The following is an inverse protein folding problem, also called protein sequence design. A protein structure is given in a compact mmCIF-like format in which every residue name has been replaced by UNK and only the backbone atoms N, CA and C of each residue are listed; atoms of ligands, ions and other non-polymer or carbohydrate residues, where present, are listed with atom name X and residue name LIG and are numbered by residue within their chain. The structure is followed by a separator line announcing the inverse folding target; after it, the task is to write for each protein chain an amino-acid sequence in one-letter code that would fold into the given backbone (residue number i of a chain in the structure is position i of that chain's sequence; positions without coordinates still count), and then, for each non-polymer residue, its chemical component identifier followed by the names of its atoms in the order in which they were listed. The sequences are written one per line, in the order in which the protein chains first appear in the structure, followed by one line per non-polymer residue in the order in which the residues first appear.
data_IF_641778435684
#
_entry.id   IF_641778435684
#
_cell.length_a   1.000
_cell.length_b   1.000
_cell.length_c   1.000
_cell.angle_alpha   90.00
_cell.angle_beta   90.00
_cell.angle_gamma   90.00
#
_symmetry.space_group_name_H-M   'P 1'
#
loop_
_entity.id
_entity.type
_entity.pdbx_description
1 polymer ?
#
# COMPACT_ATOMS: atom_id res chain seq x y z
N UNK A 1 28.34 14.88 14.92
CA UNK A 1 27.93 15.26 13.66
C UNK A 1 26.10 15.82 13.99
N UNK A 2 25.48 15.63 14.79
CA UNK A 2 24.19 16.36 15.66
C UNK A 2 24.32 16.99 16.28
N UNK A 3 25.54 17.63 16.64
CA UNK A 3 25.72 18.67 17.99
C UNK A 3 25.64 20.24 17.61
N UNK A 4 25.00 20.97 17.92
CA UNK A 4 24.57 22.40 17.76
C UNK A 4 23.69 22.37 16.78
N UNK A 5 22.82 21.91 16.21
CA UNK A 5 22.24 22.47 15.12
C UNK A 5 20.41 21.57 15.66
N UNK A 6 19.56 22.43 14.63
CA UNK A 6 18.22 21.61 14.94
C UNK A 6 18.19 20.48 13.83
N UNK A 7 17.70 19.35 14.37
CA UNK A 7 17.55 18.00 14.38
C UNK A 7 16.42 17.61 13.80
N UNK A 8 15.70 16.90 12.57
CA UNK A 8 14.49 16.82 12.38
C UNK A 8 14.90 15.34 12.15
N UNK A 9 13.99 14.83 12.64
CA UNK A 9 13.40 12.82 12.30
C UNK A 9 12.42 12.93 11.39
N UNK A 10 13.00 12.28 10.01
CA UNK A 10 12.05 11.96 9.23
C UNK A 10 11.13 10.06 9.64
N UNK A 11 10.02 10.47 10.66
CA UNK A 11 9.72 8.71 10.82
C UNK A 11 8.83 8.34 10.14
N UNK A 12 8.40 7.30 9.96
CA UNK A 12 7.09 6.16 9.56
C UNK A 12 7.19 5.36 10.53
N UNK A 13 5.52 4.69 10.68
CA UNK A 13 4.98 3.81 11.72
C UNK A 13 3.93 3.54 11.46
N UNK A 14 3.76 2.37 11.42
CA UNK A 14 2.25 1.80 10.91
C UNK A 14 1.19 1.39 12.12
N UNK A 15 1.24 1.65 13.34
CA UNK A 15 0.16 1.29 14.47
C UNK A 15 0.18 2.76 14.75
N UNK A 16 -0.96 2.35 15.75
CA UNK A 16 -1.97 3.62 17.02
C UNK A 16 -1.00 3.49 17.94
N UNK A 17 -0.14 2.31 18.35
CA UNK A 17 0.88 2.56 19.40
C UNK A 17 2.20 2.71 18.94
N UNK A 18 3.02 3.24 19.53
CA UNK A 18 4.36 3.38 19.25
C UNK A 18 4.82 2.21 20.26
N UNK A 19 6.25 1.65 19.94
CA UNK A 19 6.79 0.99 21.02
C UNK A 19 8.11 1.63 22.25
N UNK A 20 7.47 0.93 22.77
CA UNK A 20 8.07 1.57 24.17
C UNK A 20 9.83 1.51 24.59
N UNK A 21 10.36 0.88 23.87
CA UNK A 21 12.04 0.88 23.65
C UNK A 21 12.31 1.82 22.80
N UNK A 22 11.40 2.34 21.67
CA UNK A 22 12.42 2.92 20.43
C UNK A 22 11.75 4.75 21.77
N UNK A 23 11.08 5.04 22.79
CA UNK A 23 10.73 5.95 23.11
C UNK A 23 12.44 7.04 23.30
N UNK A 24 13.13 6.63 24.14
CA UNK A 24 14.80 6.88 23.97
C UNK A 24 14.54 7.68 22.43
N UNK A 25 14.38 7.53 21.93
CA UNK A 25 15.04 8.16 20.18
C UNK A 25 14.62 9.30 20.01
N UNK A 26 13.22 9.87 20.45
CA UNK A 26 12.99 11.02 20.81
C UNK A 26 13.93 12.28 21.12
N UNK A 27 14.87 11.56 22.19
CA UNK A 27 15.96 12.42 22.87
C UNK A 27 16.84 12.95 21.57
N UNK A 28 16.68 12.22 20.27
CA UNK A 28 17.70 12.35 19.46
C UNK A 28 17.83 13.25 18.54
N UNK A 29 16.60 14.03 18.37
CA UNK A 29 15.82 14.86 17.69
C UNK A 29 15.13 16.05 18.41
N UNK A 30 15.23 17.28 17.90
CA UNK A 30 14.03 18.27 18.17
C UNK A 30 13.10 18.37 18.03
N UNK A 31 13.07 18.22 16.82
CA UNK A 31 11.65 17.63 15.87
C UNK A 31 11.56 16.49 15.18
N UNK A 32 10.05 16.02 15.07
CA UNK A 32 9.22 14.76 14.18
C UNK A 32 8.21 15.31 12.58
N UNK A 33 8.92 15.00 11.65
CA UNK A 33 8.35 14.64 10.33
C UNK A 33 7.82 13.10 10.67
N UNK A 34 6.59 12.99 9.93
CA UNK A 34 5.46 12.01 9.85
C UNK A 34 5.52 12.07 8.06
N UNK A 35 4.81 10.71 7.58
CA UNK A 35 4.26 11.17 6.23
C UNK A 35 2.76 10.84 6.25
N UNK A 36 2.06 11.30 7.27
CA UNK A 36 1.04 10.81 7.29
C UNK A 36 0.22 11.19 9.11
N UNK A 37 -1.27 11.42 9.23
CA UNK A 37 -1.80 12.17 10.12
C UNK A 37 -1.86 11.19 11.01
N UNK A 38 -1.98 10.03 10.64
CA UNK A 38 -2.49 8.55 11.21
C UNK A 38 -0.61 8.73 12.11
N UNK A 39 0.25 8.10 11.68
CA UNK A 39 1.66 8.42 11.78
C UNK A 39 1.71 9.40 13.17
N UNK A 40 1.45 10.95 12.50
CA UNK A 40 1.78 12.26 13.56
C UNK A 40 0.87 12.02 14.78
N UNK A 41 -0.35 11.68 14.58
CA UNK A 41 -1.23 11.23 15.74
C UNK A 41 -0.80 10.22 16.54
N UNK A 42 0.05 9.22 16.36
CA UNK A 42 0.30 8.29 16.91
C UNK A 42 1.38 8.51 17.68
N UNK A 43 2.28 9.54 17.39
CA UNK A 43 3.58 9.96 18.10
C UNK A 43 3.43 10.97 18.76
N UNK A 44 2.05 11.86 18.50
CA UNK A 44 2.32 13.01 19.77
C UNK A 44 1.74 12.43 20.71
N UNK A 45 1.49 10.89 20.95
CA UNK A 45 0.83 10.20 22.18
C UNK A 45 1.77 10.19 23.25
N UNK A 46 3.41 10.23 23.13
CA UNK A 46 4.76 10.02 23.09
C UNK A 46 5.84 10.89 23.42
N UNK A 47 5.46 12.24 23.00
CA UNK A 47 6.38 13.36 23.22
C UNK A 47 5.41 15.07 23.35
N UNK A 48 6.14 15.81 23.92
CA UNK A 48 6.00 17.01 23.89
C UNK A 48 6.64 17.72 22.74
N UNK A 49 7.45 17.02 22.18
CA UNK A 49 8.48 17.75 20.85
C UNK A 49 7.08 18.03 19.49
N UNK A 50 7.70 18.72 18.53
CA UNK A 50 7.10 18.89 17.63
C UNK A 50 6.78 18.10 16.57
N UNK A 51 5.38 17.24 16.40
CA UNK A 51 5.32 16.32 15.35
C UNK A 51 4.33 17.23 14.38
N UNK A 52 4.75 17.31 12.79
CA UNK A 52 4.94 17.97 11.64
C UNK A 52 4.14 16.57 10.37
N UNK A 53 2.84 16.71 10.06
CA UNK A 53 2.75 15.70 9.18
C UNK A 53 3.32 16.49 8.17
N UNK A 54 4.72 15.71 6.75
CA UNK A 54 4.88 16.25 5.87
C UNK A 54 5.00 14.61 5.13
N UNK A 55 4.06 14.86 4.15
CA UNK A 55 3.58 13.79 3.07
C UNK A 55 4.71 13.08 2.42
N UNK A 56 5.12 12.01 2.02
CA UNK A 56 5.70 11.53 0.85
C UNK A 56 5.12 12.22 -0.89
N UNK A 57 5.67 12.68 -1.43
CA UNK A 57 5.35 12.82 -3.12
C UNK A 57 5.62 12.13 -3.95
N UNK A 58 4.92 11.47 -5.04
CA UNK A 58 4.97 10.70 -6.09
C UNK A 58 5.11 11.14 -6.91
N UNK A 59 5.72 10.82 -8.18
CA UNK A 59 6.08 11.60 -9.45
C UNK A 59 6.25 9.95 -10.02
N UNK A 60 5.38 8.71 -10.04
CA UNK A 60 5.94 7.68 -11.08
C UNK A 60 6.33 7.93 -12.48
N UNK A 61 7.05 7.01 -13.43
CA UNK A 61 6.99 7.20 -14.62
C UNK A 61 7.39 5.83 -14.78
N UNK A 62 6.03 5.66 -16.33
CA UNK A 62 6.13 4.21 -16.50
C UNK A 62 7.39 4.20 -17.96
N UNK A 63 7.72 3.14 -18.20
CA UNK A 63 8.35 3.23 -19.60
C UNK A 63 7.61 2.16 -20.73
N UNK A 64 7.25 2.41 -21.80
CA UNK A 64 6.81 1.78 -23.00
C UNK A 64 7.16 0.51 -22.74
N UNK A 65 8.44 0.67 -23.02
CA UNK A 65 9.28 -0.84 -23.07
C UNK A 65 8.94 -1.78 -22.06
N UNK A 66 8.18 -1.68 -21.04
CA UNK A 66 8.37 -2.57 -20.42
C UNK A 66 6.50 -2.61 -19.85
N UNK A 67 6.23 -3.76 -20.74
CA UNK A 67 4.86 -3.98 -20.94
C UNK A 67 4.38 -5.50 -20.62
N UNK A 68 3.13 -6.19 -20.43
CA UNK A 68 2.87 -7.34 -20.05
C UNK A 68 3.76 -8.42 -20.72
N UNK A 69 4.31 -8.26 -21.89
CA UNK A 69 5.29 -8.99 -22.82
C UNK A 69 6.50 -9.53 -22.10
N UNK A 70 7.69 -8.38 -21.81
CA UNK A 70 7.99 -8.08 -21.03
C UNK A 70 8.31 -8.55 -19.67
N UNK A 71 7.40 -8.64 -18.82
CA UNK A 71 6.66 -9.37 -17.87
C UNK A 71 6.50 -10.86 -17.56
N UNK A 72 6.33 -11.29 -18.77
CA UNK A 72 5.49 -12.66 -19.00
C UNK A 72 4.31 -13.01 -18.92
N UNK A 73 3.87 -11.72 -18.84
CA UNK A 73 1.97 -12.02 -18.08
C UNK A 73 1.11 -12.11 -19.18
N UNK A 74 0.07 -12.05 -19.31
CA UNK A 74 -1.17 -12.16 -20.22
C UNK A 74 -1.45 -11.19 -20.75
N UNK A 75 -1.92 -11.05 -22.12
CA UNK A 75 -2.10 -9.74 -22.74
C UNK A 75 -3.42 -9.66 -23.07
N UNK A 76 -4.12 -10.69 -22.71
CA UNK A 76 -5.73 -10.81 -23.45
C UNK A 76 -6.46 -10.65 -21.52
N UNK A 77 -5.92 -10.73 -20.79
CA UNK A 77 -6.52 -10.83 -19.02
C UNK A 77 -6.75 -9.46 -18.59
N UNK A 78 -7.64 -9.58 -17.94
CA UNK A 78 -7.71 -8.36 -16.73
C UNK A 78 -7.25 -9.11 -15.45
N UNK A 79 -6.29 -7.93 -15.25
CA UNK A 79 -5.48 -8.58 -14.18
C UNK A 79 -5.24 -7.85 -13.22
N UNK A 80 -5.38 -8.34 -12.04
CA UNK A 80 -5.09 -7.79 -10.56
C UNK A 80 -3.85 -8.07 -9.87
N UNK A 81 -3.20 -6.83 -9.64
CA UNK A 81 -2.00 -7.13 -9.05
C UNK A 81 -1.83 -6.78 -7.46
N UNK A 82 -1.50 -7.88 -7.16
CA UNK A 82 -0.86 -7.87 -5.17
C UNK A 82 0.78 -7.42 -5.52
N UNK A 83 1.33 -6.77 -4.59
CA UNK A 83 2.65 -6.58 -4.75
C UNK A 83 3.01 -5.79 -3.31
N UNK A 84 4.03 -7.14 -2.69
CA UNK A 84 4.57 -6.89 -1.42
C UNK A 84 5.83 -7.30 -1.38
N UNK A 85 6.29 -6.76 -0.07
CA UNK A 85 7.57 -7.13 0.35
C UNK A 85 7.56 -8.12 1.68
N UNK A 86 8.37 -9.42 1.41
CA UNK A 86 8.20 -9.94 2.63
C UNK A 86 9.37 -9.83 3.95
N UNK A 87 9.88 -8.82 3.77
CA UNK A 87 10.59 -8.15 5.08
C UNK A 87 9.79 -7.09 5.86
N UNK A 88 8.45 -6.76 5.16
CA UNK A 88 7.82 -5.74 5.88
C UNK A 88 6.70 -6.61 6.42
N UNK A 89 7.06 -8.03 6.94
CA UNK A 89 6.04 -9.19 7.73
C UNK A 89 4.85 -9.32 6.46
N UNK A 90 4.73 -10.74 6.10
CA UNK A 90 3.68 -10.77 4.41
C UNK A 90 2.45 -10.86 5.53
N UNK A 91 1.91 -10.87 6.90
CA UNK A 91 0.49 -11.28 7.29
C UNK A 91 0.36 -9.61 7.72
N UNK A 92 1.44 -8.69 7.74
CA UNK A 92 0.93 -7.41 7.87
C UNK A 92 0.27 -6.74 6.09
N UNK A 93 0.98 -7.34 5.53
CA UNK A 93 0.89 -6.69 3.64
C UNK A 93 -0.36 -7.76 3.36
N UNK A 94 -0.49 -8.90 3.89
CA UNK A 94 -1.55 -9.68 3.95
C UNK A 94 -1.95 -10.14 2.53
N UNK A 95 -1.04 -11.02 1.80
CA UNK A 95 -1.41 -10.89 0.16
C UNK A 95 -2.44 -12.28 0.35
N UNK A 96 -2.58 -13.08 0.82
CA UNK A 96 -3.82 -14.22 0.87
C UNK A 96 -5.22 -13.82 1.03
N UNK A 97 -5.06 -12.29 2.19
CA UNK A 97 -6.70 -11.65 1.96
C UNK A 97 -7.09 -11.76 0.13
N UNK A 98 -5.74 -10.84 -0.35
CA UNK A 98 -6.01 -10.50 -1.54
C UNK A 98 -6.50 -12.16 -2.63
N UNK A 99 -5.42 -13.26 -2.35
CA UNK A 99 -5.62 -14.55 -3.20
C UNK A 99 -7.58 -14.73 -2.86
N UNK A 100 -7.52 -14.95 -1.66
CA UNK A 100 -8.86 -15.08 -1.09
C UNK A 100 -10.35 -14.73 -1.83
N UNK A 101 -9.80 -13.33 -1.47
CA UNK A 101 -10.90 -12.46 -2.50
C UNK A 101 -10.96 -12.52 -4.10
N UNK A 102 -9.30 -12.49 -4.45
CA UNK A 102 -9.80 -13.16 -6.40
C UNK A 102 -10.64 -14.44 -6.48
N UNK A 103 -10.42 -15.34 -5.45
CA UNK A 103 -10.67 -16.60 -5.48
C UNK A 103 -12.41 -16.37 -5.58
N UNK A 104 -12.91 -16.01 -4.26
CA UNK A 104 -14.12 -15.62 -3.92
C UNK A 104 -14.73 -15.11 -5.41
N UNK A 105 -14.08 -14.26 -5.83
CA UNK A 105 -14.66 -13.28 -7.08
C UNK A 105 -14.78 -14.33 -8.04
N UNK A 106 -13.77 -15.09 -8.55
CA UNK A 106 -13.75 -15.78 -10.46
C UNK A 106 -13.29 -16.97 -10.34
N UNK A 107 -13.56 -17.86 -8.89
CA UNK A 107 -12.52 -19.17 -8.68
C UNK A 107 -14.11 -19.72 -7.76
N UNK A 108 -14.78 -19.60 -7.22
CA UNK A 108 -16.01 -20.28 -6.27
C UNK A 108 -16.36 -21.16 -6.75
N UNK A 109 -16.54 -21.80 -7.98
CA UNK A 109 -16.84 -22.99 -8.80
C UNK A 109 -16.30 -22.56 -9.91
N UNK A 110 -16.85 -24.00 -11.04
CA UNK A 110 -16.40 -24.24 -12.57
C UNK A 110 -16.99 -23.22 -13.22
N UNK A 111 -18.20 -23.10 -12.91
CA UNK A 111 -19.17 -21.73 -13.83
C UNK A 111 -18.86 -20.65 -14.02
N UNK A 112 -18.18 -20.31 -12.72
CA UNK A 112 -17.88 -18.59 -12.16
C UNK A 112 -16.65 -18.78 -12.67
N UNK A 113 -15.74 -19.78 -12.98
CA UNK A 113 -13.88 -19.85 -13.13
C UNK A 113 -14.61 -19.79 -15.01
N UNK A 114 -15.09 -20.73 -15.30
CA UNK A 114 -15.61 -20.17 -16.91
C UNK A 114 -15.76 -18.83 -17.51
N UNK A 115 -17.26 -18.66 -16.30
CA UNK A 115 -17.94 -17.25 -17.18
C UNK A 115 -16.35 -15.84 -16.89
N UNK A 116 -15.31 -16.14 -15.94
CA UNK A 116 -14.39 -15.13 -15.46
C UNK A 116 -13.46 -15.58 -15.95
N UNK A 117 -12.93 -16.57 -16.93
CA UNK A 117 -11.57 -16.76 -17.75
C UNK A 117 -10.59 -16.09 -17.92
N UNK A 118 -10.84 -14.37 -18.29
CA UNK A 118 -10.35 -13.74 -18.84
C UNK A 118 -10.12 -12.72 -17.96
N UNK A 119 -10.23 -13.33 -16.44
CA UNK A 119 -9.54 -12.29 -14.85
C UNK A 119 -8.52 -13.08 -14.65
N UNK A 120 -7.50 -12.30 -14.51
CA UNK A 120 -6.68 -12.76 -13.74
C UNK A 120 -5.55 -12.14 -12.42
N UNK A 121 -4.89 -12.46 -11.05
CA UNK A 121 -3.83 -12.35 -10.07
C UNK A 121 -2.62 -11.95 -10.75
N UNK A 122 -1.95 -11.52 -10.57
CA UNK A 122 -0.23 -11.14 -10.50
C UNK A 122 0.14 -11.51 -8.96
N UNK A 123 1.08 -12.30 -8.57
CA UNK A 123 1.81 -12.18 -7.40
C UNK A 123 2.66 -11.66 -7.53
N UNK A 124 3.73 -10.22 -7.28
CA UNK A 124 4.56 -9.93 -7.45
C UNK A 124 5.63 -9.76 -5.54
N UNK A 125 6.61 -10.59 -5.63
CA UNK A 125 7.31 -11.05 -4.90
C UNK A 125 8.89 -10.39 -4.87
N UNK A 126 9.13 -9.70 -3.83
CA UNK A 126 11.13 -9.39 -3.93
C UNK A 126 11.46 -10.71 -4.00
N UNK A 127 12.68 -11.03 -5.22
CA UNK A 127 13.61 -12.02 -4.63
C UNK A 127 14.24 -12.22 -3.16
N UNK A 128 14.56 -11.17 -3.22
CA UNK A 128 15.51 -11.26 -2.01
C UNK A 128 15.34 -11.64 -0.83
N UNK A 129 13.99 -11.39 -0.34
CA UNK A 129 13.32 -11.87 0.95
C UNK A 129 11.65 -13.06 0.57
N UNK A 130 11.81 -13.74 -0.79
CA UNK A 130 10.62 -15.12 -0.33
C UNK A 130 11.66 -15.89 0.37
N UNK A 131 11.26 -16.35 1.71
CA UNK A 131 11.48 -17.16 1.99
C UNK A 131 10.62 -18.63 1.57
N UNK A 132 11.04 -19.91 1.36
CA UNK A 132 10.60 -21.30 1.60
C UNK A 132 9.02 -21.57 1.63
N UNK A 133 9.13 -21.07 3.18
CA UNK A 133 7.84 -20.66 4.38
C UNK A 133 6.47 -20.36 3.71
N UNK A 134 6.82 -18.82 3.25
CA UNK A 134 6.09 -18.24 2.21
C UNK A 134 5.61 -18.18 0.88
N UNK A 135 6.63 -19.13 -0.14
CA UNK A 135 6.59 -19.32 -1.31
C UNK A 135 5.47 -20.90 -0.71
N UNK A 136 5.56 -21.53 0.19
CA UNK A 136 4.86 -22.95 0.24
C UNK A 136 3.65 -22.54 0.43
N UNK A 137 3.18 -21.78 1.65
CA UNK A 137 2.17 -20.94 1.85
C UNK A 137 1.19 -20.75 0.57
N UNK A 138 1.71 -19.88 0.09
CA UNK A 138 0.97 -19.22 -1.27
C UNK A 138 0.65 -20.18 -2.17
N UNK A 139 1.41 -21.24 -2.43
CA UNK A 139 1.51 -22.24 -3.35
C UNK A 139 0.62 -23.59 -2.67
N UNK A 140 0.05 -23.23 -1.48
CA UNK A 140 -0.80 -24.35 -1.03
C UNK A 140 -2.22 -23.58 -1.27
N UNK A 141 -2.28 -22.53 -1.36
CA UNK A 141 -4.10 -21.93 -1.46
C UNK A 141 -4.25 -21.57 -3.12
N UNK A 142 -2.88 -21.71 -3.83
CA UNK A 142 -3.59 -22.10 -5.37
C UNK A 142 -3.40 -22.54 -6.10
N UNK A 143 -4.77 -23.31 -7.15
CA UNK A 143 -4.75 -24.71 -7.21
C UNK A 143 -4.46 -24.10 -9.13
N UNK A 144 -3.71 -25.22 -9.65
CA UNK A 144 -3.13 -25.05 -10.83
C UNK A 144 -3.93 -24.09 -11.99
N UNK A 145 -5.10 -24.40 -12.22
CA UNK A 145 -6.29 -23.92 -12.65
C UNK A 145 -6.84 -22.53 -12.72
N UNK A 146 -6.48 -22.19 -11.72
CA UNK A 146 -6.33 -20.37 -11.54
C UNK A 146 -5.85 -19.70 -11.95
N UNK A 147 -6.05 -18.12 -12.84
CA UNK A 147 -5.27 -17.82 -13.45
C UNK A 147 -4.77 -16.68 -12.71
N UNK A 148 -3.84 -17.41 -11.82
CA UNK A 148 -2.82 -16.08 -10.32
C UNK A 148 -1.41 -17.06 -11.06
N UNK A 149 -0.75 -16.00 -11.27
CA UNK A 149 0.38 -15.33 -11.87
C UNK A 149 1.56 -15.19 -10.83
N UNK A 150 2.61 -16.07 -10.70
CA UNK A 150 3.56 -15.81 -9.73
C UNK A 150 4.80 -14.72 -10.43
N UNK A 151 5.35 -13.51 -10.02
CA UNK A 151 6.46 -12.76 -10.65
C UNK A 151 7.24 -12.23 -9.12
N UNK A 152 8.08 -13.71 -9.06
CA UNK A 152 9.64 -13.42 -8.18
C UNK A 152 10.62 -13.08 -9.41
N UNK A 153 11.39 -11.95 -8.72
CA UNK A 153 12.88 -11.32 -8.85
C UNK A 153 12.53 -9.79 -8.44
N UNK A 154 14.11 -9.53 -8.49
CA UNK A 154 14.43 -8.23 -8.46
C UNK A 154 13.70 -7.28 -9.57
N UNK A 155 13.05 -6.11 -9.52
CA UNK A 155 12.52 -5.32 -10.48
C UNK A 155 12.69 -3.62 -10.03
N UNK A 156 13.16 -3.44 -11.21
CA UNK A 156 14.15 -1.94 -10.86
C UNK A 156 12.23 -0.79 -10.86
N UNK A 157 12.86 0.25 -10.00
CA UNK A 157 11.59 1.28 -9.54
C UNK A 157 10.86 1.26 -11.23
N UNK A 158 12.12 1.95 -12.24
CA UNK A 158 11.14 2.12 -14.09
C UNK A 158 10.11 0.69 -14.04
N UNK A 159 10.07 -0.68 -13.77
CA UNK A 159 9.96 -1.64 -14.17
C UNK A 159 8.33 -1.83 -13.58
N UNK A 160 8.85 -1.75 -11.89
CA UNK A 160 7.50 -1.39 -11.39
C UNK A 160 6.35 -0.44 -11.38
N UNK A 161 6.88 0.45 -11.74
CA UNK A 161 5.86 1.97 -12.03
C UNK A 161 5.31 1.13 -13.85
N UNK A 162 5.89 0.85 -14.32
CA UNK A 162 5.33 0.37 -15.77
C UNK A 162 4.48 -1.05 -15.41
N UNK A 163 4.93 -2.09 -14.57
CA UNK A 163 3.88 -2.88 -14.11
C UNK A 163 2.54 -2.64 -13.51
N UNK A 164 2.19 -1.09 -12.72
CA UNK A 164 1.37 -0.73 -11.94
C UNK A 164 0.72 -0.16 -13.31
N UNK A 165 1.29 0.72 -13.90
CA UNK A 165 0.67 1.10 -15.45
C UNK A 165 -0.32 -0.16 -16.18
N UNK A 166 0.61 -1.05 -16.45
CA UNK A 166 -0.27 -2.04 -17.16
C UNK A 166 -1.52 -3.50 -16.67
N UNK A 167 -1.07 -3.55 -15.49
CA UNK A 167 -2.21 -4.27 -14.78
C UNK A 167 -3.33 -3.35 -14.93
N UNK A 168 -4.20 -3.72 -14.37
CA UNK A 168 -6.02 -3.08 -14.77
C UNK A 168 -6.37 -2.56 -13.01
N UNK A 169 -6.15 -3.42 -11.91
CA UNK A 169 -6.56 -3.03 -10.94
C UNK A 169 -4.98 -3.36 -9.75
N UNK A 170 -4.80 -2.49 -8.82
CA UNK A 170 -3.90 -2.49 -7.71
C UNK A 170 -4.72 -2.45 -6.73
N UNK A 171 -4.47 -4.02 -5.98
CA UNK A 171 -4.64 -4.16 -4.63
C UNK A 171 -4.09 -4.23 -3.29
N UNK A 172 -4.58 -3.93 -2.53
CA UNK A 172 -3.66 -3.67 -1.29
C UNK A 172 -4.56 -3.73 -0.01
N UNK A 173 -4.70 -5.27 0.79
CA UNK A 173 -5.36 -5.77 1.58
C UNK A 173 -5.01 -5.87 2.94
N UNK A 174 -3.80 -4.56 3.00
CA UNK A 174 -2.91 -4.85 4.55
C UNK A 174 -3.50 -4.70 5.69
N UNK A 175 -2.89 -4.74 6.46
CA UNK A 175 -3.30 -4.89 7.67
C UNK A 175 -3.16 -3.48 8.88
N UNK A 176 -2.39 -2.77 8.11
CA UNK A 176 -1.40 -1.66 8.77
C UNK A 176 -0.19 -0.62 8.04
N UNK A 177 -0.34 0.04 7.05
CA UNK A 177 0.22 0.98 6.77
C UNK A 177 1.23 2.44 7.08
N UNK A 178 2.06 2.69 7.18
CA UNK A 178 2.30 4.04 7.14
C UNK A 178 2.37 5.25 6.63
N UNK A 179 2.01 5.36 5.30
CA UNK A 179 1.02 5.84 3.82
C UNK A 179 1.17 5.25 2.96
N UNK A 180 1.47 3.96 1.64
CA UNK A 180 1.21 3.31 1.14
C UNK A 180 1.10 3.48 -0.23
N UNK A 181 3.17 4.34 -0.37
CA UNK A 181 3.74 4.74 -1.53
C UNK A 181 3.14 3.98 -2.82
N UNK A 182 2.73 2.53 -3.02
CA UNK A 182 2.11 1.91 -4.37
C UNK A 182 1.27 1.96 -4.43
N UNK A 183 0.26 2.24 -3.27
CA UNK A 183 -1.03 2.76 -3.87
C UNK A 183 -1.38 4.40 -4.34
N UNK A 184 -0.09 5.04 -4.01
CA UNK A 184 -0.21 6.46 -4.16
C UNK A 184 -0.03 6.24 -5.91
N UNK A 185 1.72 5.30 -5.81
CA UNK A 185 2.11 5.24 -7.48
C UNK A 185 1.14 4.87 -8.54
N UNK A 186 0.40 4.01 -7.90
CA UNK A 186 -0.81 2.96 -8.79
C UNK A 186 -2.09 3.99 -9.46
N UNK A 187 -2.45 5.19 -8.34
CA UNK A 187 -3.15 5.86 -8.69
C UNK A 187 -2.80 6.84 -9.55
N UNK A 188 -1.51 7.43 -9.11
CA UNK A 188 -0.62 8.45 -10.08
C UNK A 188 -0.71 7.94 -11.64
N UNK A 189 -0.44 6.84 -11.90
CA UNK A 189 -0.44 6.12 -12.97
C UNK A 189 -1.71 5.87 -13.98
N UNK A 190 -2.89 6.19 -12.98
CA UNK A 190 -4.10 5.92 -13.15
C UNK A 190 -4.99 4.58 -13.33
N UNK A 191 -4.16 3.92 -12.47
CA UNK A 191 -4.87 2.23 -12.19
C UNK A 191 -5.68 2.30 -10.94
N UNK A 192 -6.73 2.29 -11.02
CA UNK A 192 -7.56 1.70 -10.03
C UNK A 192 -7.12 1.21 -8.80
N UNK A 193 -7.50 1.37 -7.30
CA UNK A 193 -7.08 0.49 -5.80
C UNK A 193 -8.36 0.33 -5.52
N UNK A 194 -8.10 -1.27 -5.08
CA UNK A 194 -8.67 -1.47 -3.86
C UNK A 194 -7.96 -1.68 -2.81
N UNK A 195 -7.99 -1.33 -1.60
CA UNK A 195 -7.60 -1.24 -0.48
C UNK A 195 -8.16 -1.33 0.90
N UNK A 196 -7.43 -2.03 1.84
CA UNK A 196 -8.08 -1.57 3.43
C UNK A 196 -8.29 -0.44 3.77
N UNK A 197 -9.32 0.19 4.07
CA UNK A 197 -10.00 1.17 4.18
C UNK A 197 -9.22 2.02 6.15
N UNK A 198 -7.65 1.94 6.31
CA UNK A 198 -6.94 1.74 7.44
C UNK A 198 -5.71 2.48 7.35
N UNK A 199 -5.80 3.41 7.79
CA UNK A 199 -3.92 3.99 8.12
C UNK A 199 -3.34 5.25 6.82
N UNK A 200 -1.99 4.98 7.33
CA UNK A 200 -2.03 6.52 6.43
C UNK A 200 -2.34 5.98 4.89
N UNK A 201 -2.81 5.27 4.58
CA UNK A 201 -3.62 5.49 2.67
C UNK A 201 -4.56 5.96 2.67
N UNK A 202 -5.26 6.42 3.76
CA UNK A 202 -7.14 7.02 4.48
C UNK A 202 -6.25 8.69 3.87
N UNK A 203 -5.63 9.26 4.01
CA UNK A 203 -5.19 10.56 3.69
C UNK A 203 -5.28 10.95 2.22
N UNK A 204 -5.39 10.39 1.23
CA UNK A 204 -5.35 10.61 0.21
C UNK A 204 -6.57 9.44 -0.78
N UNK A 205 -7.01 8.30 -0.26
CA UNK A 205 -8.08 7.69 -0.80
C UNK A 205 -9.58 7.33 -0.12
N UNK A 206 -10.57 7.46 -0.89
CA UNK A 206 -11.91 7.66 -0.58
C UNK A 206 -12.60 6.84 -1.32
N UNK A 207 -13.80 6.70 -0.82
CA UNK A 207 -14.82 6.31 -2.29
C UNK A 207 -14.99 6.64 -3.67
N UNK A 208 -14.52 7.99 -3.84
CA UNK A 208 -14.77 8.50 -5.36
C UNK A 208 -13.43 8.32 -5.63
N UNK A 209 -12.14 8.01 -5.11
CA UNK A 209 -11.16 7.54 -5.38
C UNK A 209 -10.40 6.46 -5.75
N UNK A 210 -10.98 5.46 -4.97
CA UNK A 210 -10.63 4.21 -4.46
C UNK A 210 -11.98 3.25 -4.09
N UNK A 211 -11.15 2.34 -3.97
CA UNK A 211 -12.32 1.41 -3.84
C UNK A 211 -11.92 0.26 -2.31
N UNK A 212 -12.86 1.78 -0.94
CA UNK A 212 -12.19 1.23 0.24
C UNK A 212 -13.12 0.17 0.69
N UNK A 213 -12.36 -1.17 1.23
CA UNK A 213 -13.07 -2.35 1.50
C UNK A 213 -12.83 -2.21 3.29
N UNK A 214 -13.92 -2.51 3.40
CA UNK A 214 -13.94 -2.37 5.57
C UNK A 214 -13.22 -3.58 6.17
N UNK A 215 -12.99 -3.30 7.51
CA UNK A 215 -12.22 -4.60 8.14
C UNK A 215 -12.69 -4.29 9.44
N UNK A 216 -11.95 -4.97 10.40
CA UNK A 216 -12.59 -5.81 11.49
C UNK A 216 -10.96 -5.48 12.16
N UNK A 217 -10.82 -4.96 13.23
CA UNK A 217 -9.54 -4.45 14.25
C UNK A 217 -9.18 -6.00 14.96
N UNK A 218 -8.23 -6.58 14.90
CA UNK A 218 -7.97 -7.96 15.47
C UNK A 218 -6.60 -7.39 16.64
N UNK A 219 -6.44 -7.99 17.59
CA UNK A 219 -5.76 -7.90 18.57
C UNK A 219 -4.44 -9.23 17.94
N UNK A 220 -3.14 -9.03 18.27
CA UNK A 220 -2.46 -9.95 17.63
C UNK A 220 -1.83 -10.64 19.22
N UNK A 221 -1.90 -12.04 18.58
CA UNK A 221 -1.65 -13.25 19.90
C UNK A 221 -0.46 -13.46 20.04
N UNK A 222 0.67 -13.00 19.20
CA UNK A 222 1.79 -13.48 19.15
C UNK A 222 3.07 -12.18 18.50
N UNK A 223 4.05 -12.10 18.75
CA UNK A 223 4.53 -10.98 18.33
C UNK A 223 4.96 -11.41 16.49
N UNK A 224 5.06 -10.18 15.72
CA UNK A 224 5.24 -10.30 14.51
C UNK A 224 6.52 -9.23 13.95
N UNK A 225 7.77 -9.54 14.40
CA UNK A 225 8.90 -8.82 14.47
C UNK A 225 8.76 -7.21 15.38
N UNK A 226 8.59 -6.31 15.12
CA UNK A 226 8.76 -5.12 15.84
C UNK A 226 6.92 -4.90 15.88
N UNK A 227 5.86 -5.50 15.59
CA UNK A 227 4.72 -5.34 16.37
C UNK A 227 5.08 -6.49 17.40
N UNK A 228 4.19 -6.29 18.52
CA UNK A 228 3.93 -7.42 19.74
C UNK A 228 2.73 -7.56 20.18
N UNK A 229 2.67 -8.60 20.98
CA UNK A 229 1.67 -8.78 21.47
C UNK A 229 0.80 -7.94 22.02
N UNK A 230 -1.00 -8.54 21.78
CA UNK A 230 -1.09 -7.05 22.28
C UNK A 230 -1.51 -6.00 21.29
N UNK A 231 -0.39 -5.54 20.34
CA UNK A 231 -0.97 -4.47 19.22
C UNK A 231 -2.45 -4.73 18.37
N UNK A 232 -2.88 -4.35 17.71
CA UNK A 232 -3.84 -3.99 16.84
C UNK A 232 -3.48 -4.17 15.19
N UNK A 233 -3.98 -4.67 14.64
CA UNK A 233 -3.99 -4.65 13.15
C UNK A 233 -5.60 -4.87 12.96
N UNK A 234 -5.71 -4.02 11.15
CA UNK A 234 -7.02 -4.03 10.75
C UNK A 234 -7.19 -5.11 9.53
N UNK A 235 -8.06 -6.40 10.22
CA UNK A 235 -8.43 -7.25 8.49
C UNK A 235 -9.31 -7.28 8.46
N UNK A 236 -9.00 -6.78 6.72
CA UNK A 236 -10.02 -6.57 5.59
C UNK A 236 -11.23 -7.47 5.08
N UNK A 237 -12.09 -7.07 4.84
CA UNK A 237 -13.27 -7.50 4.73
C UNK A 237 -13.06 -8.51 3.10
N UNK A 238 -12.62 -9.58 3.02
CA UNK A 238 -12.53 -10.41 1.88
C UNK A 238 -13.81 -10.20 0.99
N UNK A 239 -14.68 -10.54 1.62
CA UNK A 239 -16.19 -10.29 0.50
C UNK A 239 -16.16 -8.98 -0.23
N UNK A 240 -16.28 -7.66 0.83
CA UNK A 240 -16.22 -6.38 0.36
C UNK A 240 -15.78 -6.41 -1.49
N UNK A 241 -13.80 -6.97 -1.11
CA UNK A 241 -12.66 -6.58 -2.06
C UNK A 241 -12.94 -7.32 -2.89
N UNK A 242 -13.50 -8.89 -2.81
CA UNK A 242 -14.24 -9.86 -3.82
C UNK A 242 -15.34 -9.42 -4.89
N UNK A 243 -16.27 -8.16 -3.96
CA UNK A 243 -17.17 -7.37 -4.58
C UNK A 243 -16.65 -6.16 -5.41
N UNK A 244 -15.81 -5.37 -4.72
CA UNK A 244 -14.92 -4.29 -5.45
C UNK A 244 -14.35 -4.82 -7.08
N UNK A 245 -13.66 -6.31 -7.11
CA UNK A 245 -12.81 -6.87 -7.90
C UNK A 245 -14.35 -7.19 -8.87
N UNK A 246 -15.44 -8.01 -9.07
CA UNK A 246 -15.83 -8.09 -10.03
C UNK A 246 -16.84 -6.81 -10.05
N UNK A 247 -16.87 -5.99 -9.57
CA UNK A 247 -17.42 -4.94 -9.96
C UNK A 247 -16.59 -4.09 -11.19
N UNK A 248 -15.34 -3.64 -10.77
CA UNK A 248 -14.05 -3.02 -11.66
C UNK A 248 -14.04 -3.65 -12.99
N UNK A 249 -14.05 -5.50 -13.11
CA UNK A 249 -14.06 -6.44 -13.91
C UNK A 249 -15.41 -5.77 -14.88
N UNK A 250 -16.51 -6.03 -14.25
CA UNK A 250 -17.82 -5.60 -14.80
C UNK A 250 -18.64 -4.54 -15.60
N UNK A 251 -18.31 -3.56 -14.52
CA UNK A 251 -18.68 -2.26 -14.67
C UNK A 251 -17.64 -1.51 -15.50
N UNK A 252 -17.87 -1.04 -16.76
CA UNK A 252 -16.54 0.17 -17.40
C UNK A 252 -16.75 0.97 -16.54
N UNK A 253 -17.83 1.37 -16.48
CA UNK A 253 -18.40 3.21 -16.20
C UNK A 253 -17.75 3.58 -14.56
N UNK A 254 -17.85 2.61 -13.69
CA UNK A 254 -17.75 2.71 -11.65
C UNK A 254 -15.99 2.66 -12.04
N UNK A 255 -15.48 1.45 -13.32
CA UNK A 255 -13.63 1.54 -13.93
C UNK A 255 -13.23 3.31 -14.02
N UNK A 256 -13.89 3.15 -14.51
CA UNK A 256 -13.13 4.88 -15.37
C UNK A 256 -13.38 5.46 -14.73
N UNK A 257 -14.49 5.99 -13.58
CA UNK A 257 -15.06 6.87 -12.63
C UNK A 257 -13.63 6.55 -11.97
N UNK A 258 -13.53 5.67 -11.09
CA UNK A 258 -12.33 5.31 -9.89
C UNK A 258 -11.04 5.54 -10.27
N UNK A 259 -10.74 4.89 -11.76
CA UNK A 259 -9.38 5.25 -12.37
C UNK A 259 -8.96 7.21 -12.47
N UNK A 260 -10.12 7.23 -13.28
CA UNK A 260 -9.94 8.82 -13.57
C UNK A 260 -9.80 9.98 -12.14
N UNK A 261 -10.84 9.80 -11.03
CA UNK A 261 -10.59 10.19 -9.94
C UNK A 261 -9.57 10.01 -8.94
N UNK A 262 -8.93 8.58 -9.38
CA UNK A 262 -8.00 8.80 -8.41
C UNK A 262 -6.77 9.38 -9.10
N UNK A 263 -6.48 9.05 -10.15
CA UNK A 263 -5.14 9.69 -11.21
C UNK A 263 -5.31 11.36 -10.68
N UNK A 264 -6.36 11.63 -10.61
CA UNK A 264 -6.47 13.05 -10.95
C UNK A 264 -6.01 14.06 -9.73
N UNK A 265 -6.93 13.12 -8.43
CA UNK A 265 -6.52 13.86 -7.40
C UNK A 265 -5.26 13.23 -7.46
N UNK A 266 -4.40 11.46 -7.19
CA UNK A 266 -3.31 11.31 -6.68
C UNK A 266 -2.14 12.64 -7.55
N UNK A 267 -2.75 12.82 -8.38
CA UNK A 267 -1.72 14.36 -9.66
C UNK A 267 -1.29 15.85 -8.68
N UNK A 268 -2.70 15.96 -8.14
CA UNK A 268 -3.22 17.23 -7.31
C UNK A 268 -2.69 17.72 -6.01
N UNK A 269 -3.08 16.39 -5.62
CA UNK A 269 -2.31 16.38 -4.02
C UNK A 269 -1.65 15.57 -3.47
N UNK A 270 -0.65 14.73 -4.50
CA UNK A 270 0.84 13.96 -4.25
C UNK A 270 1.88 14.29 -4.57
N UNK A 271 1.56 15.56 -5.65
CA UNK A 271 3.05 16.11 -6.04
C UNK A 271 3.68 17.07 -5.08
N UNK A 272 4.99 16.76 -5.57
CA UNK A 272 5.87 17.35 -4.77
C UNK A 272 5.43 18.77 -4.41
N UNK A 273 5.35 19.67 -5.36
CA UNK A 273 4.66 21.19 -4.74
C UNK A 273 4.26 21.26 -3.06
N UNK A 274 2.99 20.24 -2.80
CA UNK A 274 2.54 20.32 -1.51
C UNK A 274 3.36 19.97 -0.36
N UNK A 275 4.34 19.24 -0.83
CA UNK A 275 5.16 18.57 0.45
C UNK A 275 6.67 19.47 0.54
N UNK A 276 6.69 20.43 -0.76
CA UNK A 276 7.89 21.41 -0.61
C UNK A 276 7.42 22.72 0.23
N UNK A 277 6.27 22.87 -0.24
CA UNK A 277 5.69 23.90 0.26
C UNK A 277 5.58 23.79 1.73
N UNK A 278 5.44 22.82 2.33
CA UNK A 278 4.84 22.20 3.60
C UNK A 278 6.57 22.46 4.39
N UNK A 279 6.90 21.74 3.68
CA UNK A 279 8.87 21.59 4.44
C UNK A 279 9.42 23.16 4.34
N UNK A 280 8.77 23.87 3.10
CA UNK A 280 9.73 25.20 3.56
C UNK A 280 9.57 26.49 4.03
N UNK A 281 8.15 26.41 4.63
CA UNK A 281 7.32 27.32 5.20
C UNK A 281 7.27 26.37 7.13
N UNK A 282 7.65 25.58 7.41
CA UNK A 282 8.52 25.09 8.58
C UNK A 282 9.63 24.92 8.57
N UNK A 283 10.54 25.36 7.79
CA UNK A 283 12.23 25.77 7.88
C UNK A 283 11.95 26.86 8.44
N UNK A 284 11.54 27.66 7.40
CA UNK A 284 11.24 29.02 7.62
C UNK A 284 10.80 29.51 9.43
N UNK A 285 9.86 29.09 9.38
CA UNK A 285 9.98 29.40 11.06
C UNK A 285 10.69 28.67 12.19
N UNK A 286 11.11 27.52 11.80
CA UNK A 286 12.54 26.96 12.75
C UNK A 286 13.32 28.32 12.51
N UNK A 287 13.83 28.73 10.97
CA UNK A 287 14.92 30.21 10.96
C UNK A 287 14.44 31.15 12.31
N UNK A 288 13.32 31.44 11.52
CA UNK A 288 12.69 33.08 12.13
C UNK A 288 12.87 32.68 14.20
N UNK A 289 12.52 31.54 14.18
CA UNK A 289 12.65 31.24 15.95
C UNK A 289 10.93 31.75 16.17
N UNK A 290 10.19 31.68 15.63
CA UNK A 290 8.62 31.43 15.69
C UNK A 290 7.96 30.44 15.80
N UNK A 291 8.56 29.49 17.17
CA UNK A 291 8.62 28.11 17.22
C UNK A 291 7.51 28.32 18.49
#
# INVERSE_FOLDING_TARGET
VWDYRYNIGYWAWELETFPEEWIPAFKLVDEIWTPSDFVTNTLKKYTDKPVITVPHCVAPKAEPTYDRKHFGLPEDKFLFLVMYNSGSVMERKNPLAAIKAFKEAFCKDEETKKKYQNAGLVIKVAESELSADDESIINSVIDKDDNIYYMCGHVNKKEVNSLLADVDVYVSLHRSEGFGLVMAEAMYLGTPVIATNWSGNTEFMNNDTACMVGYDLIELDKDYDVFKKGNVWADAHVDEAADYMKRLYEDNVFYNKIASNGQSYAKEHLAYKRSADIVSERLKAIHSGDM
#
